data_IF_213391582070
#
_entry.id   IF_213391582070
#
_cell.length_a   1.000
_cell.length_b   1.000
_cell.length_c   1.000
_cell.angle_alpha   90.00
_cell.angle_beta   90.00
_cell.angle_gamma   90.00
#
_symmetry.space_group_name_H-M   'P 1'
#
loop_
_entity.id
_entity.type
_entity.pdbx_description
1 polymer ?
#
# COMPACT_ATOMS: atom_id res chain seq x y z
N UNK A 1 5.67 24.08 1.55
CA UNK A 1 4.44 23.39 2.21
C UNK A 1 3.31 23.82 1.79
N UNK A 2 3.14 25.01 1.57
CA UNK A 2 1.28 25.40 1.20
C UNK A 2 0.78 25.01 0.10
N UNK A 3 1.40 24.50 -0.71
CA UNK A 3 0.83 23.93 -2.37
C UNK A 3 0.57 22.54 -2.13
N UNK A 4 0.84 21.91 -1.33
CA UNK A 4 0.69 20.44 -1.32
C UNK A 4 -0.73 20.07 -0.56
N UNK A 5 -1.46 21.16 0.04
CA UNK A 5 -2.42 21.12 1.01
C UNK A 5 -3.66 21.70 0.22
N UNK A 6 -3.45 22.24 -0.55
CA UNK A 6 -4.70 22.39 -1.63
C UNK A 6 -4.93 21.26 -2.82
N UNK A 7 -4.64 20.51 -2.85
CA UNK A 7 -4.96 19.55 -3.85
C UNK A 7 -5.88 18.73 -3.74
N UNK A 8 -5.96 18.25 -2.29
CA UNK A 8 -7.13 17.12 -2.00
C UNK A 8 -8.18 18.19 -1.91
N UNK A 9 -8.36 19.37 -1.63
CA UNK A 9 -9.53 20.25 -1.44
C UNK A 9 -9.62 20.08 -3.43
N UNK A 10 -9.14 20.83 -3.83
CA UNK A 10 -9.10 20.89 -5.88
C UNK A 10 -9.58 19.66 -6.04
N UNK A 11 -9.21 18.62 -6.29
CA UNK A 11 -9.37 16.95 -6.25
C UNK A 11 -10.97 16.49 -5.98
N UNK A 12 -11.36 17.10 -4.65
CA UNK A 12 -12.62 16.45 -4.14
C UNK A 12 -13.67 17.64 -4.89
N UNK A 13 -13.38 18.62 -4.96
CA UNK A 13 -14.46 20.26 -5.64
C UNK A 13 -14.92 19.32 -6.84
N UNK A 14 -13.11 18.75 -8.13
CA UNK A 14 -13.61 18.50 -8.97
C UNK A 14 -14.53 17.33 -9.25
N UNK A 15 -14.13 16.26 -8.52
CA UNK A 15 -15.13 15.20 -8.29
C UNK A 15 -16.28 15.28 -7.74
N UNK A 16 -16.81 16.43 -7.21
CA UNK A 16 -18.44 16.68 -6.58
C UNK A 16 -18.28 16.12 -4.62
N UNK A 17 -16.95 15.41 -4.48
CA UNK A 17 -16.83 14.72 -3.21
C UNK A 17 -16.97 16.01 -1.89
N UNK A 18 -17.51 15.33 -1.24
CA UNK A 18 -17.22 16.50 0.18
C UNK A 18 -15.78 16.31 0.91
N UNK A 19 -15.08 17.29 0.88
CA UNK A 19 -13.74 17.18 2.10
C UNK A 19 -13.60 17.33 3.15
N UNK A 20 -12.88 16.60 3.48
CA UNK A 20 -13.21 15.68 4.94
C UNK A 20 -11.71 16.43 5.54
N UNK A 21 -11.42 17.23 6.06
CA UNK A 21 -10.34 17.83 6.64
C UNK A 21 -9.66 17.21 7.89
N UNK A 22 -8.08 16.40 7.38
CA UNK A 22 -7.67 15.80 8.66
C UNK A 22 -6.41 16.47 9.43
N UNK A 23 -6.00 15.84 10.65
CA UNK A 23 -4.81 17.25 11.21
C UNK A 23 -3.46 16.09 10.75
N UNK A 24 -3.75 15.32 10.26
CA UNK A 24 -2.50 14.06 10.17
C UNK A 24 -2.26 14.76 8.94
N UNK A 25 -0.56 14.61 8.41
CA UNK A 25 -0.21 13.99 6.81
C UNK A 25 -0.13 13.04 7.04
N UNK A 26 -0.98 12.56 5.36
CA UNK A 26 -0.87 11.03 5.18
C UNK A 26 -1.14 11.37 3.70
N UNK A 27 -0.03 10.60 2.74
CA UNK A 27 -0.19 10.40 1.86
C UNK A 27 -0.97 8.60 1.47
N UNK A 28 -1.32 8.41 0.12
CA UNK A 28 -2.64 7.77 -0.10
C UNK A 28 -2.03 6.24 -0.16
N UNK A 29 -0.73 5.70 -0.36
CA UNK A 29 0.72 4.81 -0.29
C UNK A 29 1.06 4.21 1.95
N UNK A 30 0.52 5.34 2.53
CA UNK A 30 1.13 5.36 3.48
C UNK A 30 -0.26 4.73 4.91
N UNK A 31 -1.39 4.31 3.99
CA UNK A 31 -2.36 3.77 4.63
C UNK A 31 -3.02 2.63 3.33
N UNK A 32 -3.57 1.59 3.72
CA UNK A 32 -4.39 0.09 2.97
C UNK A 32 -5.66 -0.20 3.48
N UNK A 33 -7.39 0.31 3.22
CA UNK A 33 -7.63 -0.32 3.80
C UNK A 33 -9.05 -1.30 2.93
N UNK A 34 -9.45 -2.25 3.60
CA UNK A 34 -9.89 -3.20 3.94
C UNK A 34 -11.76 -3.17 3.36
N UNK A 35 -11.97 -1.52 3.46
CA UNK A 35 -13.57 -1.48 2.76
C UNK A 35 -14.39 -1.96 4.56
N UNK A 36 -14.05 -2.54 5.65
CA UNK A 36 -14.95 -3.33 6.65
C UNK A 36 -14.07 -2.70 8.01
N UNK A 37 -13.62 -1.46 8.09
CA UNK A 37 -12.92 -0.91 9.17
C UNK A 37 -11.73 -1.11 9.55
N UNK A 38 -10.81 -1.97 8.79
CA UNK A 38 -9.22 -1.92 9.01
C UNK A 38 -8.81 -1.42 8.06
N UNK A 39 -7.50 -0.98 8.65
CA UNK A 39 -6.49 -0.34 7.83
C UNK A 39 -5.31 -0.83 8.28
N UNK A 40 -4.45 -1.12 7.17
CA UNK A 40 -2.64 -1.41 7.27
C UNK A 40 -2.05 0.08 7.32
N UNK A 41 -0.84 0.17 7.93
CA UNK A 41 0.11 1.31 7.76
C UNK A 41 1.17 1.21 8.64
N UNK A 42 2.17 0.84 8.67
CA UNK A 42 3.59 1.28 9.05
C UNK A 42 3.87 2.65 9.97
N UNK A 43 4.98 2.06 10.79
CA UNK A 43 4.99 2.96 12.36
C UNK A 43 5.59 4.21 11.66
N UNK A 44 6.78 3.73 11.32
CA UNK A 44 7.97 5.24 10.24
C UNK A 44 7.19 5.86 9.78
N UNK A 45 5.98 5.43 8.87
CA UNK A 45 5.36 6.58 8.54
C UNK A 45 4.85 7.50 9.21
N UNK A 46 3.35 6.59 9.72
CA UNK A 46 2.17 7.29 10.91
C UNK A 46 3.11 8.31 11.84
N UNK A 47 3.78 8.00 12.66
CA UNK A 47 4.58 8.37 13.64
C UNK A 47 6.05 9.04 13.15
N UNK A 48 6.22 9.19 12.19
CA UNK A 48 7.13 10.39 11.13
C UNK A 48 7.22 11.57 11.77
N UNK A 49 8.18 12.02 13.06
CA UNK A 49 8.03 13.33 13.55
C UNK A 49 8.34 14.57 12.63
N UNK A 50 8.77 14.65 11.41
CA UNK A 50 8.72 15.00 9.98
C UNK A 50 7.20 15.58 9.62
N UNK A 51 6.36 14.24 9.16
CA UNK A 51 4.99 14.30 9.47
C UNK A 51 3.93 14.93 10.18
N UNK A 52 4.06 14.44 10.96
CA UNK A 52 3.17 14.43 12.16
C UNK A 52 3.73 14.13 13.92
N UNK A 53 4.33 15.90 13.55
CA UNK A 53 5.40 15.53 15.25
C UNK A 53 4.68 15.82 16.20
N UNK A 54 3.32 15.85 16.34
CA UNK A 54 2.41 15.43 17.78
C UNK A 54 1.84 13.97 17.80
N UNK A 55 1.55 13.04 16.64
CA UNK A 55 1.27 11.77 16.64
C UNK A 55 2.00 10.89 17.72
N UNK A 56 0.59 9.95 17.71
CA UNK A 56 0.54 8.78 18.61
C UNK A 56 0.14 7.64 18.07
N UNK A 57 -0.18 7.11 18.31
CA UNK A 57 -0.65 5.68 17.94
C UNK A 57 -2.20 5.79 18.03
N UNK A 58 -2.58 6.45 19.29
CA UNK A 58 -3.76 6.71 19.39
C UNK A 58 -4.46 7.85 18.94
N UNK A 59 -3.41 8.92 18.41
CA UNK A 59 -4.16 9.83 17.83
C UNK A 59 -4.06 9.74 16.48
N UNK A 60 -3.57 9.28 15.76
CA UNK A 60 -4.04 8.75 14.33
C UNK A 60 -5.21 7.60 14.52
N UNK A 61 -5.05 6.67 14.91
CA UNK A 61 -6.25 6.00 15.36
C UNK A 61 -7.36 6.35 15.25
N UNK A 62 -7.67 7.35 16.12
CA UNK A 62 -9.06 7.94 16.24
C UNK A 62 -9.20 9.24 15.17
N UNK A 63 -7.88 9.52 14.76
CA UNK A 63 -8.13 10.47 13.16
C UNK A 63 -8.75 9.43 12.85
N UNK A 64 -8.20 8.39 11.72
CA UNK A 64 -8.60 7.27 11.15
C UNK A 64 -9.90 6.99 11.31
N UNK A 65 -10.36 6.82 12.22
CA UNK A 65 -11.49 6.12 12.43
C UNK A 65 -12.82 7.70 12.07
N UNK A 66 -12.10 8.79 12.63
CA UNK A 66 -13.51 10.15 12.17
C UNK A 66 -13.57 10.21 10.88
N UNK A 67 -11.80 10.05 10.09
CA UNK A 67 -12.16 10.12 8.61
C UNK A 67 -12.63 9.76 7.17
N UNK A 68 -11.74 8.07 7.81
CA UNK A 68 -12.13 7.12 6.97
C UNK A 68 -13.15 6.02 7.42
N UNK A 69 -13.23 5.63 8.94
CA UNK A 69 -14.32 5.16 9.42
C UNK A 69 -13.23 3.83 9.60
N UNK A 70 -12.22 3.49 9.86
CA UNK A 70 -11.32 2.49 10.17
C UNK A 70 -11.29 2.30 11.85
N UNK A 71 -12.10 1.32 12.19
CA UNK A 71 -12.01 1.30 13.85
C UNK A 71 -10.88 0.17 14.46
N UNK A 72 -10.13 -0.14 13.38
CA UNK A 72 -8.85 -1.41 14.06
C UNK A 72 -7.97 -0.95 12.83
N UNK A 73 -6.63 -0.48 13.66
CA UNK A 73 -5.19 -0.65 12.81
C UNK A 73 -4.02 -1.19 13.22
N UNK A 74 -3.77 -2.11 11.92
CA UNK A 74 -2.64 -3.02 11.85
C UNK A 74 -1.10 -2.28 11.58
N UNK A 75 -0.90 -2.16 12.58
CA UNK A 75 0.51 -1.12 12.79
C UNK A 75 2.03 -2.39 12.24
N UNK A 76 2.24 -2.32 10.84
CA UNK A 76 3.28 -3.08 10.79
C UNK A 76 5.12 -1.86 11.09
N UNK A 77 5.70 -2.68 11.42
CA UNK A 77 6.98 -1.67 12.06
C UNK A 77 7.83 -1.40 10.89
N UNK A 78 7.63 -1.70 10.03
CA UNK A 78 8.55 -1.03 8.87
C UNK A 78 8.22 -1.42 7.49
N UNK A 79 8.41 -0.47 6.89
CA UNK A 79 8.60 -0.52 4.97
C UNK A 79 9.68 -1.44 4.20
N UNK A 80 9.72 -1.19 3.34
CA UNK A 80 11.26 -2.22 2.23
C UNK A 80 12.11 -1.33 2.73
N UNK A 81 13.59 -1.49 2.51
CA UNK A 81 15.27 -1.04 3.27
C UNK A 81 15.03 0.30 1.96
N UNK A 82 14.89 0.14 0.65
CA UNK A 82 15.51 1.55 0.16
C UNK A 82 14.09 2.66 -0.06
N UNK A 83 13.14 2.54 0.26
CA UNK A 83 12.08 3.55 0.71
C UNK A 83 12.46 4.33 2.23
N UNK A 84 13.51 4.32 2.23
CA UNK A 84 14.08 5.03 3.42
C UNK A 84 15.32 5.91 3.11
N UNK A 85 15.78 5.49 1.75
CA UNK A 85 16.62 6.52 0.40
C UNK A 85 15.70 8.07 0.43
N UNK A 86 17.07 8.61 -0.43
CA UNK A 86 16.43 10.27 -0.68
C UNK A 86 15.26 9.85 -1.27
N UNK A 87 14.50 9.69 -2.27
CA UNK A 87 13.71 9.30 -2.88
C UNK A 87 12.28 8.61 -2.32
N UNK A 88 12.42 7.78 -1.15
CA UNK A 88 11.79 7.43 -0.30
C UNK A 88 10.86 7.99 0.24
N UNK A 89 9.94 6.87 0.50
CA UNK A 89 8.49 7.59 1.35
C UNK A 89 8.72 6.91 3.09
N UNK A 90 9.97 6.76 3.70
CA UNK A 90 9.86 6.54 4.62
C UNK A 90 9.02 4.95 5.14
N UNK A 91 8.97 4.18 4.07
CA UNK A 91 8.53 2.98 4.40
C UNK A 91 6.71 3.05 3.91
N UNK A 92 6.27 3.46 3.44
CA UNK A 92 5.07 3.81 2.79
C UNK A 92 4.39 1.80 2.76
N UNK A 93 3.10 1.96 3.42
CA UNK A 93 2.57 0.00 3.51
C UNK A 93 2.22 -0.62 1.81
N UNK A 94 1.87 0.74 1.03
CA UNK A 94 1.42 0.01 -0.43
C UNK A 94 2.78 -0.65 -1.25
N UNK A 95 3.86 -0.85 -1.10
CA UNK A 95 4.82 -1.35 -1.84
C UNK A 95 5.48 -2.66 -0.93
N UNK A 96 4.59 -2.95 0.46
CA UNK A 96 4.86 -4.46 1.53
C UNK A 96 3.38 -5.46 1.40
N UNK A 97 2.38 -4.30 1.56
CA UNK A 97 0.94 -4.80 1.98
C UNK A 97 -0.40 -4.44 1.30
N UNK A 98 -0.82 -5.32 0.87
CA UNK A 98 -2.28 -4.67 0.40
C UNK A 98 -3.49 -5.82 0.76
N UNK A 99 -4.94 -5.03 1.08
CA UNK A 99 -5.76 -5.88 0.93
C UNK A 99 -5.89 -6.43 -0.28
N UNK A 100 -6.69 -7.40 -0.60
CA UNK A 100 -7.13 -8.19 -1.97
C UNK A 100 -9.05 -8.21 -1.17
N UNK A 101 -8.80 -8.56 -0.31
CA UNK A 101 -10.11 -8.47 -0.02
C UNK A 101 -10.31 -8.30 1.93
N UNK A 102 -11.35 -7.93 2.40
CA UNK A 102 -11.90 -8.13 4.36
C UNK A 102 -11.18 -9.53 4.48
N UNK A 103 -10.15 -9.29 5.40
CA UNK A 103 -9.34 -11.04 5.89
C UNK A 103 -8.59 -11.18 4.74
N UNK A 104 -8.06 -11.09 3.83
CA UNK A 104 -7.12 -11.45 3.17
C UNK A 104 -5.96 -10.28 2.30
N UNK A 105 -4.79 -10.70 2.77
CA UNK A 105 -3.32 -9.76 2.38
C UNK A 105 -2.68 -9.98 1.34
N UNK A 106 -2.56 -9.36 0.14
CA UNK A 106 -1.35 -9.28 -0.61
C UNK A 106 0.00 -9.07 0.53
N UNK A 107 1.14 -10.22 0.75
CA UNK A 107 2.16 -9.37 1.16
C UNK A 107 3.48 -9.83 0.04
N UNK A 108 4.29 -8.61 0.07
CA UNK A 108 5.88 -8.69 -0.80
C UNK A 108 6.68 -9.93 -0.05
N UNK A 109 7.37 -10.90 -0.84
CA UNK A 109 8.12 -11.32 -0.32
C UNK A 109 9.51 -11.35 -1.22
N UNK A 110 10.61 -11.48 -0.37
CA UNK A 110 12.15 -11.15 -0.67
C UNK A 110 12.59 -12.73 -0.61
N UNK A 111 12.89 -13.72 -1.73
CA UNK A 111 13.23 -14.78 -1.05
C UNK A 111 14.44 -15.01 -1.07
N UNK A 112 15.87 -14.31 -1.71
CA UNK A 112 16.95 -13.79 -1.38
C UNK A 112 17.70 -13.78 -0.52
N UNK A 113 18.09 -14.21 -0.01
CA UNK A 113 18.93 -14.14 1.22
C UNK A 113 19.45 -13.87 1.57
N UNK A 114 20.45 -13.06 0.34
CA UNK A 114 21.28 -11.58 0.49
C UNK A 114 20.75 -10.42 0.45
N UNK A 115 19.47 -10.65 0.07
CA UNK A 115 18.63 -8.71 0.26
C UNK A 115 18.35 -8.62 1.62
N UNK A 116 18.46 -7.25 1.81
CA UNK A 116 18.17 -7.01 2.84
C UNK A 116 16.80 -7.02 3.23
N UNK A 117 15.63 -6.88 2.31
CA UNK A 117 13.86 -7.35 2.72
C UNK A 117 14.04 -8.64 3.15
N UNK A 118 14.84 -9.44 2.98
CA UNK A 118 14.51 -10.77 3.42
C UNK A 118 14.06 -11.17 4.56
N UNK A 119 14.66 -10.16 5.48
CA UNK A 119 14.46 -10.61 6.85
C UNK A 119 13.35 -10.01 6.85
N UNK A 120 13.23 -8.63 6.51
CA UNK A 120 12.10 -7.68 6.91
C UNK A 120 10.96 -8.59 6.33
N UNK A 121 10.54 -8.61 5.26
CA UNK A 121 9.65 -9.37 4.27
C UNK A 121 9.29 -10.64 5.40
N UNK A 122 9.96 -11.33 6.16
CA UNK A 122 9.36 -12.73 6.92
C UNK A 122 9.62 -12.14 8.30
N UNK A 123 9.37 -11.33 8.82
CA UNK A 123 9.16 -10.51 10.42
C UNK A 123 7.83 -9.67 9.59
N UNK A 124 7.46 -8.88 9.07
CA UNK A 124 6.42 -8.58 8.46
C UNK A 124 4.96 -10.14 8.44
N UNK A 125 5.25 -11.08 7.51
CA UNK A 125 4.37 -12.05 7.56
C UNK A 125 4.42 -12.53 9.19
N UNK A 126 5.15 -13.25 9.93
CA UNK A 126 5.36 -13.76 11.05
C UNK A 126 4.01 -12.42 12.19
N UNK A 127 4.69 -10.76 11.59
CA UNK A 127 3.69 -10.01 12.49
C UNK A 127 2.40 -10.35 12.26
N UNK A 128 1.82 -10.23 10.61
CA UNK A 128 0.94 -9.93 10.26
C UNK A 128 -0.13 -11.45 10.49
N UNK A 129 0.64 -13.14 10.30
CA UNK A 129 -0.05 -14.00 10.93
C UNK A 129 -0.45 -13.81 12.26
N UNK A 130 -0.46 -13.04 13.19
CA UNK A 130 -1.02 -12.94 14.78
C UNK A 130 -1.79 -12.23 14.58
N UNK A 131 -2.74 -11.22 13.37
CA UNK A 131 -3.15 -10.01 13.74
C UNK A 131 -4.48 -10.77 13.11
N UNK A 132 -5.62 -9.85 13.49
CA UNK A 132 -7.11 -9.94 12.81
C UNK A 132 -7.81 -8.56 12.46
N UNK A 133 -8.53 -8.81 11.50
CA UNK A 133 -9.32 -7.61 11.32
C UNK A 133 -10.36 -7.18 12.18
N UNK A 134 -11.00 -6.07 11.35
CA UNK A 134 -12.16 -5.57 12.38
C UNK A 134 -13.24 -6.27 12.90
N UNK A 135 -13.45 -7.17 11.87
CA UNK A 135 -14.33 -8.43 12.29
C UNK A 135 -14.01 -9.48 13.08
N UNK A 136 -12.92 -9.11 13.73
CA UNK A 136 -12.56 -10.53 14.21
C UNK A 136 -11.90 -11.89 13.16
N UNK A 137 -11.50 -11.44 12.04
CA UNK A 137 -10.96 -12.92 11.51
C UNK A 137 -9.57 -12.53 11.52
N UNK A 138 -8.87 -14.19 11.28
CA UNK A 138 -7.29 -14.42 11.10
C UNK A 138 -7.19 -13.80 9.47
N UNK A 139 -6.06 -13.10 9.56
CA UNK A 139 -5.80 -12.66 8.33
C UNK A 139 -5.31 -13.80 7.36
N UNK A 140 -5.44 -13.68 6.17
CA UNK A 140 -5.23 -14.97 4.95
C UNK A 140 -3.99 -14.41 4.51
N UNK A 141 -2.76 -14.79 4.36
CA UNK A 141 -1.53 -13.98 3.65
C UNK A 141 -1.45 -15.14 2.66
N UNK A 142 -1.08 -14.06 1.24
CA UNK A 142 -1.17 -14.52 0.39
C UNK A 142 0.33 -14.09 -0.49
N UNK A 143 1.60 -15.24 -0.02
CA UNK A 143 2.59 -14.17 -1.00
C UNK A 143 2.57 -13.73 -2.01
N UNK A 144 3.40 -12.33 -2.19
CA UNK A 144 3.62 -12.50 -3.73
C UNK A 144 5.37 -11.99 -4.04
N UNK A 145 5.90 -12.97 -4.29
CA UNK A 145 7.51 -13.10 -4.59
C UNK A 145 7.50 -11.46 -5.30
N UNK A 146 9.11 -10.98 -4.41
CA UNK A 146 9.78 -9.88 -5.66
C UNK A 146 10.08 -10.37 -7.36
N UNK A 147 10.12 -9.46 -7.97
CA UNK A 147 11.11 -9.61 -9.20
C UNK A 147 12.47 -10.27 -9.12
N UNK A 148 12.85 -10.80 -9.67
CA UNK A 148 14.18 -11.13 -9.73
C UNK A 148 15.34 -10.34 -9.48
N UNK A 149 15.13 -9.19 -10.01
CA UNK A 149 16.55 -8.26 -10.60
C UNK A 149 16.43 -7.58 -8.65
N UNK A 150 18.08 -7.96 -8.03
CA UNK A 150 18.06 -7.86 -6.90
C UNK A 150 18.90 -6.11 -6.72
N UNK A 151 19.18 -5.57 -8.13
CA UNK A 151 19.92 -4.47 -7.82
C UNK A 151 20.01 -3.76 -9.22
N UNK A 152 19.87 -2.56 -9.15
CA UNK A 152 19.97 -1.26 -10.22
C UNK A 152 21.79 -0.57 -10.03
N UNK A 153 21.99 0.61 -10.58
CA UNK A 153 23.12 0.91 -10.29
C UNK A 153 23.09 1.96 -8.88
N UNK A 154 21.75 2.19 -8.42
CA UNK A 154 21.95 2.84 -7.11
C UNK A 154 21.77 1.82 -6.10
N UNK A 155 21.43 0.72 -5.92
CA UNK A 155 22.16 -0.48 -4.98
C UNK A 155 20.71 -1.65 -4.74
N UNK A 156 20.00 -2.15 -3.44
CA UNK A 156 19.06 -2.75 -3.84
C UNK A 156 17.77 -2.35 -4.46
N UNK A 157 16.97 -2.68 -5.06
CA UNK A 157 15.75 -2.40 -5.58
C UNK A 157 14.83 -2.75 -4.32
N UNK A 158 13.30 -1.91 -4.41
CA UNK A 158 12.33 -2.01 -3.36
C UNK A 158 11.49 -2.71 -4.51
N UNK A 159 11.58 -3.05 -5.55
CA UNK A 159 10.43 -3.14 -6.82
C UNK A 159 9.52 -4.55 -6.48
N UNK A 160 8.01 -3.93 -6.29
CA UNK A 160 7.28 -4.80 -5.85
C UNK A 160 5.80 -4.78 -6.75
N UNK A 161 5.10 -5.84 -6.38
CA UNK A 161 3.97 -6.32 -7.65
C UNK A 161 2.91 -5.87 -6.66
N UNK A 162 3.28 -5.62 -5.23
CA UNK A 162 2.62 -4.96 -4.63
C UNK A 162 1.48 -3.83 -4.61
N UNK A 163 2.56 -3.37 -5.63
CA UNK A 163 2.15 -1.31 -5.48
C UNK A 163 1.44 -1.16 -7.29
N UNK A 164 0.06 -2.46 -7.01
CA UNK A 164 -0.90 -2.37 -7.93
C UNK A 164 -2.28 -1.41 -8.12
N UNK A 165 -2.50 -1.00 -9.06
CA UNK A 165 -3.95 -0.35 -8.90
C UNK A 165 -5.15 -0.86 -9.36
N UNK A 166 -6.20 -1.15 -8.09
CA UNK A 166 -7.53 -2.04 -8.21
C UNK A 166 -8.79 -0.70 -9.06
N UNK A 167 -9.28 -1.04 -10.00
CA UNK A 167 -10.01 -0.36 -10.59
C UNK A 167 -11.22 -1.69 -10.94
N UNK A 168 -12.50 -0.73 -11.62
CA UNK A 168 -13.63 -1.50 -11.62
C UNK A 168 -13.38 -2.67 -12.38
N UNK A 169 -12.60 -2.96 -13.48
CA UNK A 169 -12.48 -4.16 -14.00
C UNK A 169 -11.70 -4.67 -14.35
N UNK A 170 -10.78 -3.98 -14.17
CA UNK A 170 -9.46 -4.76 -14.17
C UNK A 170 -8.07 -4.04 -12.96
N UNK A 171 -7.10 -5.02 -12.55
CA UNK A 171 -5.95 -4.41 -12.02
C UNK A 171 -4.42 -3.96 -12.94
N UNK A 172 -4.49 -2.79 -12.69
CA UNK A 172 -3.22 -2.25 -13.36
C UNK A 172 -1.66 -2.62 -12.47
N UNK A 173 -0.86 -3.25 -13.18
CA UNK A 173 -0.04 -4.53 -12.57
C UNK A 173 1.09 -4.02 -12.87
N UNK A 174 2.36 -3.77 -11.73
CA UNK A 174 3.78 -3.45 -12.31
C UNK A 174 4.10 -4.93 -12.92
N UNK A 175 5.07 -4.48 -14.31
CA UNK A 175 5.96 -5.00 -14.86
C UNK A 175 6.93 -4.39 -14.96
N UNK A 176 8.14 -5.28 -14.58
CA UNK A 176 9.59 -5.41 -14.43
C UNK A 176 10.51 -5.49 -15.57
N UNK A 177 9.62 -6.24 -16.81
CA UNK A 177 10.12 -7.38 -18.06
C UNK A 177 11.42 -7.93 -17.49
N UNK A 178 10.53 -9.00 -16.51
CA UNK A 178 11.43 -10.50 -15.84
C UNK A 178 9.83 -11.22 -16.52
N UNK A 179 9.53 -12.27 -17.70
CA UNK A 179 8.71 -12.74 -18.15
C UNK A 179 8.06 -13.79 -17.08
N UNK A 180 8.79 -14.61 -16.63
CA UNK A 180 9.00 -15.36 -15.58
C UNK A 180 7.78 -14.84 -14.34
N UNK A 181 8.74 -13.80 -14.01
CA UNK A 181 8.03 -13.13 -12.56
C UNK A 181 7.22 -12.28 -12.49
N UNK A 182 6.71 -11.70 -13.99
CA UNK A 182 5.91 -10.79 -14.19
C UNK A 182 4.41 -11.52 -14.27
N UNK A 183 4.84 -12.99 -14.60
CA UNK A 183 3.76 -14.15 -15.19
C UNK A 183 3.33 -14.30 -14.05
N UNK A 184 3.87 -14.70 -13.06
CA UNK A 184 3.99 -15.36 -12.14
C UNK A 184 3.20 -14.42 -10.92
N UNK A 185 3.60 -13.27 -10.85
CA UNK A 185 3.00 -11.91 -10.24
C UNK A 185 1.02 -11.94 -11.01
N UNK A 186 1.01 -11.55 -12.27
CA UNK A 186 -0.43 -11.70 -12.87
C UNK A 186 -1.18 -13.38 -12.53
N UNK A 187 -0.72 -14.15 -12.41
CA UNK A 187 -1.31 -15.35 -12.01
C UNK A 187 -2.20 -15.31 -10.49
N UNK A 188 -1.22 -14.56 -9.20
CA UNK A 188 -1.61 -14.68 -8.21
C UNK A 188 -2.52 -13.17 -8.23
N UNK A 189 -2.34 -12.06 -8.63
CA UNK A 189 -2.96 -11.36 -8.53
C UNK A 189 -4.80 -11.66 -9.37
N UNK A 190 -4.60 -11.70 -10.57
CA UNK A 190 -5.85 -12.81 -11.28
C UNK A 190 -6.56 -13.97 -10.09
N UNK A 191 -5.82 -14.65 -9.50
CA UNK A 191 -6.93 -15.42 -8.36
C UNK A 191 -7.41 -14.45 -7.12
N UNK A 192 -6.16 -13.66 -6.68
CA UNK A 192 -6.93 -12.41 -5.33
C UNK A 192 -7.90 -11.55 -5.95
N UNK A 193 -7.92 -11.53 -7.46
CA UNK A 193 -9.32 -10.13 -7.66
C UNK A 193 -9.88 -11.00 -8.80
N UNK A 194 -10.78 -12.05 -8.82
CA UNK A 194 -11.32 -12.91 -9.50
C UNK A 194 -12.47 -12.00 -10.56
N UNK A 195 -12.23 -12.13 -11.47
CA UNK A 195 -13.74 -11.39 -12.37
C UNK A 195 -12.67 -10.19 -13.67
N UNK A 196 -11.72 -9.68 -12.33
CA UNK A 196 -10.85 -8.18 -13.44
C UNK A 196 -9.97 -8.92 -13.90
N UNK A 197 -9.40 -7.99 -14.96
CA UNK A 197 -8.80 -8.34 -16.00
C UNK A 197 -7.11 -7.58 -15.44
N UNK A 198 -5.96 -8.52 -15.54
CA UNK A 198 -4.83 -8.36 -14.88
C UNK A 198 -4.13 -7.65 -16.32
N UNK A 199 -4.07 -6.30 -15.93
CA UNK A 199 -2.74 -4.84 -17.07
C UNK A 199 -1.60 -4.97 -16.77
N UNK A 200 -0.41 -5.19 -16.91
CA UNK A 200 0.54 -5.19 -16.77
C UNK A 200 1.37 -4.32 -17.73
N UNK A 201 1.68 -3.04 -16.95
CA UNK A 201 3.03 -1.68 -17.24
C UNK A 201 4.17 -1.84 -16.34
N UNK A 202 4.73 -1.38 -17.61
CA UNK A 202 6.22 -1.59 -17.11
C UNK A 202 6.78 -0.42 -16.11
N UNK A 203 6.67 -0.54 -14.88
CA UNK A 203 7.29 -0.14 -13.31
C UNK A 203 7.73 1.05 -13.11
N UNK A 204 9.26 0.15 -13.73
CA UNK A 204 10.37 0.32 -13.46
C UNK A 204 10.87 2.08 -14.01
N UNK A 205 10.54 2.84 -14.56
CA UNK A 205 10.75 3.96 -14.74
C UNK A 205 9.91 4.90 -13.72
N UNK A 206 8.96 4.37 -13.07
CA UNK A 206 8.31 5.14 -12.04
C UNK A 206 8.97 4.86 -10.61
N UNK A 207 9.29 3.23 -10.07
CA UNK A 207 10.13 2.66 -8.80
C UNK A 207 11.38 4.21 -8.96
N UNK A 208 12.37 4.29 -10.23
CA UNK A 208 13.15 4.65 -10.13
C UNK A 208 12.91 6.10 -9.73
N UNK A 209 11.65 6.81 -9.51
CA UNK A 209 11.30 7.85 -8.93
C UNK A 209 10.36 7.46 -7.49
N UNK A 210 10.95 6.82 -7.26
CA UNK A 210 10.40 6.41 -5.45
C UNK A 210 9.29 5.81 -5.04
N UNK A 211 8.74 5.03 -6.41
CA UNK A 211 7.25 4.32 -5.95
C UNK A 211 6.82 3.69 -7.34
N UNK A 212 5.91 3.30 -7.64
CA UNK A 212 5.48 2.31 -8.45
C UNK A 212 3.68 3.09 -8.77
N UNK A 213 3.33 2.19 -9.72
CA UNK A 213 1.76 2.60 -10.02
C UNK A 213 0.74 3.23 -9.38
N UNK A 214 0.59 2.34 -8.13
CA UNK A 214 -0.04 2.90 -6.90
C UNK A 214 -0.09 4.15 -6.05
N UNK A 215 1.57 4.65 -6.15
CA UNK A 215 1.77 5.61 -5.67
C UNK A 215 1.39 6.75 -6.15
N UNK A 216 1.51 6.73 -7.66
CA UNK A 216 0.57 8.06 -7.94
C UNK A 216 -0.72 8.01 -8.67
N UNK A 217 -1.73 7.23 -8.06
CA UNK A 217 -2.93 7.00 -8.33
C UNK A 217 -3.33 7.34 -7.04
N UNK A 218 -4.70 7.57 -7.13
CA UNK A 218 -5.80 7.54 -6.07
C UNK A 218 -7.19 6.81 -6.65
N UNK A 219 -7.70 6.11 -5.78
CA UNK A 219 -8.79 5.25 -6.12
C UNK A 219 -9.83 6.45 -5.42
N UNK A 220 -10.69 6.77 -6.65
CA UNK A 220 -12.25 7.55 -6.24
C UNK A 220 -13.52 6.11 -6.09
N UNK A 221 -13.61 5.97 -4.89
CA UNK A 221 -14.74 4.79 -4.32
C UNK A 221 -16.23 5.49 -5.02
N UNK A 222 -17.02 4.09 -5.42
CA UNK A 222 -18.11 4.48 -5.80
C UNK A 222 -18.84 4.53 -4.93
N UNK A 223 -19.69 5.61 -5.18
CA UNK A 223 -20.92 6.10 -4.32
C UNK A 223 -21.97 5.12 -3.91
N UNK A 224 -22.23 4.09 -3.27
CA UNK A 224 -23.06 3.21 -3.07
C UNK A 224 -24.74 3.86 -3.33
N UNK A 225 -25.65 3.97 -4.25
CA UNK A 225 -26.85 4.34 -4.71
C UNK A 225 -27.72 3.79 -3.51
N UNK A 226 -27.53 4.67 -1.99
CA UNK A 226 -28.68 4.37 -1.42
C UNK A 226 -30.14 4.01 -2.02
N UNK A 227 -30.83 2.66 -2.23
CA UNK A 227 -31.89 2.66 -3.07
C UNK A 227 -33.20 3.36 -2.19
N UNK A 228 -33.63 4.63 -3.17
CA UNK A 228 -34.18 5.39 -2.35
C UNK A 228 -35.82 4.45 -1.63
#
# INVERSE_FOLDING_TARGET
>A
MLFRSGIARTVAAHVGAEHISSVLVNEGGGIHVDGEGTVLLTETVQLDPNRNPYADRGRVEAELARTIGATTAIWLPRGLTRDYDEFGTNGHVDIVAAFAAPGRVLLHRQDDAGHPDHVVTRELKAFLQDQTDAAGRPLEIVDVPAPETLRDDEGYVDWSYINHLVVNDAVIACGFGEDAADARARDILGAAYPGRQIVTVDARPIFARGGGIHCITQQQPATSEVPA
#
